data_IF_055291245009
#
_entry.id   IF_055291245009
#
_cell.length_a   1.000
_cell.length_b   1.000
_cell.length_c   1.000
_cell.angle_alpha   90.00
_cell.angle_beta   90.00
_cell.angle_gamma   90.00
#
_symmetry.space_group_name_H-M   'P 1'
#
loop_
_entity.id
_entity.type
_entity.pdbx_description
1 polymer ?
#
# COMPACT_ATOMS: atom_id res chain seq x y z
N UNK A 1 -0.41 4.43 12.88
CA UNK A 1 -0.84 3.57 11.84
C UNK A 1 -2.25 3.04 11.96
N UNK A 2 -2.35 1.89 13.15
CA UNK A 2 -3.34 1.50 13.52
C UNK A 2 -4.83 2.20 13.97
N UNK A 3 -4.61 3.54 14.63
CA UNK A 3 -5.59 4.59 14.31
C UNK A 3 -6.61 4.65 13.16
N UNK A 4 -5.54 4.93 12.07
CA UNK A 4 -6.16 5.14 10.54
C UNK A 4 -6.56 3.70 10.07
N UNK A 5 -5.69 2.87 10.22
CA UNK A 5 -6.60 1.51 9.59
C UNK A 5 -7.77 1.10 10.29
N UNK A 6 -7.27 1.16 12.00
CA UNK A 6 -9.32 0.81 12.55
C UNK A 6 -10.69 2.27 12.60
N UNK A 7 -9.78 3.10 12.20
CA UNK A 7 -11.05 4.35 12.46
C UNK A 7 -11.20 5.27 10.80
N UNK A 8 -10.17 5.09 10.40
CA UNK A 8 -10.58 5.46 8.77
C UNK A 8 -11.46 4.15 7.67
N UNK A 9 -10.57 3.25 7.89
CA UNK A 9 -10.63 2.38 6.71
C UNK A 9 -11.39 0.86 7.37
N UNK A 10 -11.70 1.17 8.95
CA UNK A 10 -12.55 -0.13 9.40
C UNK A 10 -12.10 -1.05 9.18
N UNK A 11 -10.80 -1.65 9.18
CA UNK A 11 -9.90 -2.77 8.62
C UNK A 11 -9.77 -3.44 10.56
N UNK A 12 -10.51 -4.64 10.68
CA UNK A 12 -10.40 -5.74 12.03
C UNK A 12 -10.53 -7.12 11.41
N UNK A 13 -9.84 -7.80 11.93
CA UNK A 13 -8.43 -7.83 12.75
C UNK A 13 -7.55 -7.05 11.74
N UNK A 14 -6.08 -6.36 12.39
CA UNK A 14 -5.32 -5.63 11.70
C UNK A 14 -4.22 -6.50 11.84
N UNK A 15 -3.43 -7.21 10.86
CA UNK A 15 -2.18 -7.65 11.54
C UNK A 15 -1.19 -6.84 10.43
N UNK A 16 0.01 -6.42 10.92
CA UNK A 16 0.78 -5.41 10.28
C UNK A 16 2.37 -5.61 9.84
N UNK A 17 2.89 -6.06 9.17
CA UNK A 17 4.20 -6.79 8.38
C UNK A 17 4.91 -5.49 7.78
N UNK A 18 5.78 -5.01 8.78
CA UNK A 18 6.96 -4.13 7.95
C UNK A 18 7.52 -4.32 7.55
N UNK A 19 8.12 -4.12 6.27
CA UNK A 19 8.57 -4.15 5.12
C UNK A 19 9.90 -3.66 5.13
N UNK A 20 11.06 -4.45 4.33
CA UNK A 20 12.22 -3.37 4.05
C UNK A 20 12.11 -1.52 3.63
N UNK A 21 12.92 -0.97 4.05
CA UNK A 21 13.03 0.62 3.91
C UNK A 21 13.24 0.96 2.56
N UNK A 22 13.06 1.58 1.57
CA UNK A 22 13.88 1.88 0.63
C UNK A 22 14.28 3.41 0.20
N UNK A 23 14.92 3.78 -0.64
CA UNK A 23 14.90 5.46 -1.13
C UNK A 23 14.56 5.16 -2.28
N UNK A 24 14.03 6.44 -3.01
CA UNK A 24 13.68 6.53 -4.16
C UNK A 24 14.24 8.31 -4.09
N UNK A 25 15.06 8.17 -5.51
CA UNK A 25 15.58 9.65 -6.03
C UNK A 25 14.94 10.35 -6.59
N UNK A 26 14.11 11.69 -6.57
CA UNK A 26 13.83 12.26 -7.46
C UNK A 26 14.91 13.79 -8.02
N UNK A 27 14.38 14.09 -8.89
CA UNK A 27 15.44 15.08 -9.38
C UNK A 27 15.72 16.70 -8.52
N UNK A 28 14.56 16.69 -7.48
CA UNK A 28 14.77 17.55 -6.32
C UNK A 28 14.63 17.51 -4.66
N UNK A 29 14.52 16.10 -4.97
CA UNK A 29 14.17 15.43 -3.38
C UNK A 29 14.19 13.89 -3.74
N UNK A 30 14.68 13.12 -1.98
CA UNK A 30 14.78 12.04 -1.79
C UNK A 30 13.14 11.86 -1.37
N UNK A 31 12.40 10.45 -1.39
CA UNK A 31 11.65 10.24 -0.55
C UNK A 31 12.10 8.69 0.28
N UNK A 32 12.32 8.68 1.71
CA UNK A 32 12.41 7.29 2.63
C UNK A 32 11.43 7.19 2.88
N UNK A 33 11.07 5.80 2.13
CA UNK A 33 9.99 4.83 2.05
C UNK A 33 9.75 4.01 2.71
N UNK A 34 8.72 3.26 3.76
CA UNK A 34 8.67 2.65 4.95
C UNK A 34 7.77 1.67 4.87
N UNK A 35 7.87 0.65 3.84
CA UNK A 35 6.17 0.51 3.69
C UNK A 35 5.90 -1.03 4.64
N UNK A 36 4.65 -1.02 4.76
CA UNK A 36 3.81 -2.01 5.82
C UNK A 36 2.45 -2.53 4.90
N UNK A 37 2.50 -4.00 4.79
CA UNK A 37 1.99 -4.92 4.67
C UNK A 37 0.48 -4.79 5.44
N UNK A 38 -0.46 -4.77 5.42
CA UNK A 38 -1.11 -4.82 6.09
C UNK A 38 -2.80 -6.06 5.63
N UNK A 39 -3.07 -6.93 6.53
CA UNK A 39 -3.65 -8.16 6.28
C UNK A 39 -5.14 -7.80 7.40
N UNK A 40 -5.59 -7.62 7.04
CA UNK A 40 -7.20 -7.39 7.73
C UNK A 40 -8.22 -7.94 6.89
N UNK A 41 -9.75 -7.65 7.47
CA UNK A 41 -11.04 -7.48 6.91
C UNK A 41 -11.51 -6.42 7.15
N UNK A 42 -12.25 -5.92 5.69
CA UNK A 42 -13.02 -4.80 5.71
C UNK A 42 -14.34 -4.88 6.09
N UNK A 43 -14.44 -3.98 7.44
CA UNK A 43 -15.91 -4.40 7.95
C UNK A 43 -16.98 -3.30 7.54
N UNK A 44 -16.49 -2.53 6.50
CA UNK A 44 -17.96 -1.43 6.20
C UNK A 44 -17.66 -1.29 4.56
N UNK A 45 -18.81 -0.79 4.23
CA UNK A 45 -18.63 -0.24 2.75
C UNK A 45 -18.55 1.29 2.61
N UNK A 46 -17.36 1.60 2.01
CA UNK A 46 -17.35 3.06 2.09
C UNK A 46 -17.23 3.47 0.22
N UNK A 47 -17.80 4.51 -0.12
CA UNK A 47 -17.77 5.33 -1.03
C UNK A 47 -16.34 6.12 -1.26
N UNK A 48 -15.25 5.54 -1.55
CA UNK A 48 -14.03 5.88 -1.86
C UNK A 48 -13.31 6.47 -3.38
N UNK A 49 -12.12 7.23 -3.47
CA UNK A 49 -11.62 7.32 -4.48
C UNK A 49 -10.91 6.60 -4.54
N UNK A 50 -10.66 4.88 -3.28
CA UNK A 50 -9.93 3.68 -4.27
C UNK A 50 -10.66 2.56 -4.38
N UNK A 51 -9.84 1.50 -5.11
CA UNK A 51 -10.00 0.99 -5.62
C UNK A 51 -9.23 -0.83 -5.19
N UNK A 52 -10.15 -1.42 -5.01
CA UNK A 52 -9.66 -2.68 -5.42
C UNK A 52 -9.18 -3.40 -6.05
N UNK A 53 -7.82 -3.66 -6.87
CA UNK A 53 -7.05 -4.52 -7.48
C UNK A 53 -6.29 -5.65 -7.23
N UNK A 54 -6.12 -6.37 -8.23
CA UNK A 54 -5.11 -7.60 -7.85
C UNK A 54 -3.73 -6.69 -8.13
N UNK A 55 -2.35 -7.56 -7.21
CA UNK A 55 -1.25 -6.86 -7.43
C UNK A 55 -0.71 -6.96 -9.34
N UNK A 56 -1.26 -7.89 -9.88
CA UNK A 56 -1.16 -7.84 -11.29
C UNK A 56 -1.43 -6.74 -12.14
N UNK A 57 -2.52 -7.12 -11.77
CA UNK A 57 -3.80 -5.52 -12.59
C UNK A 57 -3.26 -4.34 -12.33
N UNK A 58 -2.76 -4.44 -11.37
CA UNK A 58 -2.37 -2.88 -10.59
C UNK A 58 -1.13 -2.36 -11.33
N UNK A 59 -0.38 -3.39 -11.89
CA UNK A 59 1.19 -2.90 -12.27
C UNK A 59 0.70 -2.59 -13.49
N UNK A 60 -0.26 -3.70 -14.51
CA UNK A 60 -0.10 -3.23 -15.99
C UNK A 60 -1.17 -2.38 -16.19
N UNK A 61 -2.76 -1.69 -15.20
CA UNK A 61 -3.53 -1.33 -15.99
C UNK A 61 -3.43 0.50 -15.30
N UNK A 62 -2.67 0.52 -13.97
CA UNK A 62 -2.59 1.82 -13.47
C UNK A 62 -1.64 2.94 -13.82
N UNK A 63 -0.47 2.39 -14.53
CA UNK A 63 0.30 3.56 -14.59
C UNK A 63 1.37 3.62 -13.70
N UNK A 64 1.26 2.74 -12.54
CA UNK A 64 2.22 2.74 -11.46
C UNK A 64 3.41 3.53 -11.36
N UNK A 65 3.94 4.88 -10.54
CA UNK A 65 5.12 5.00 -10.25
C UNK A 65 6.12 4.55 -9.79
N UNK A 66 7.14 4.23 -10.33
CA UNK A 66 8.87 3.40 -10.04
C UNK A 66 8.45 2.89 -8.88
N UNK A 67 8.34 3.99 -7.65
CA UNK A 67 8.34 3.22 -6.25
C UNK A 67 7.17 2.50 -5.85
N UNK A 68 6.08 2.59 -6.66
CA UNK A 68 4.98 1.49 -6.37
C UNK A 68 5.06 0.57 -7.06
N UNK A 69 5.70 0.48 -8.09
CA UNK A 69 5.49 -0.93 -8.74
C UNK A 69 7.05 -1.94 -8.13
N UNK A 70 7.52 -1.21 -7.34
CA UNK A 70 8.61 -2.01 -6.56
C UNK A 70 7.73 -2.26 -4.97
N UNK A 71 7.17 -1.15 -4.58
CA UNK A 71 6.02 -1.99 -3.89
C UNK A 71 5.47 -3.55 -4.12
N UNK A 72 4.37 -3.32 -5.29
CA UNK A 72 3.80 -4.83 -5.40
C UNK A 72 4.88 -5.58 -5.92
N UNK A 73 6.04 -5.50 -6.15
CA UNK A 73 7.01 -6.65 -6.49
C UNK A 73 7.34 -7.05 -5.10
N UNK A 74 7.74 -6.82 -4.05
CA UNK A 74 7.65 -7.19 -2.66
C UNK A 74 6.60 -8.07 -2.42
N UNK A 75 5.65 -7.47 -2.58
CA UNK A 75 3.98 -8.46 -2.03
C UNK A 75 3.87 -9.19 -2.97
N UNK A 76 4.69 -9.81 -3.87
CA UNK A 76 4.38 -10.81 -4.99
C UNK A 76 5.46 -12.21 -5.06
N UNK A 77 6.36 -11.77 -4.60
CA UNK A 77 8.04 -12.34 -4.01
C UNK A 77 7.67 -13.51 -3.18
#
# INVERSE_FOLDING_TARGET
>A
LETVLTQQWHIKPCQLQFLAEFRHTFSHYHLLIKPVRVVGEFTQVFEQLSVWQSPQQAVKELGLPIPMQKLVAEILA
#
